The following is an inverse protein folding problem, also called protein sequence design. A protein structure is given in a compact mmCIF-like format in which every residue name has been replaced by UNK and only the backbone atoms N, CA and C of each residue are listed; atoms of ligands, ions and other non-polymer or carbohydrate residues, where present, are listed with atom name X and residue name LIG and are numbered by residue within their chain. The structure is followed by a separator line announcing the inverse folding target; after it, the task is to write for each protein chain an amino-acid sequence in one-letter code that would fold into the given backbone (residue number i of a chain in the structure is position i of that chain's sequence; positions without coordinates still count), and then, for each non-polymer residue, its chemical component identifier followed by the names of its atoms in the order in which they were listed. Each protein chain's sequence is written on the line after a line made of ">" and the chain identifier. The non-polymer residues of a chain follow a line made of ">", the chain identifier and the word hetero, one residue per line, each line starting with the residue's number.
data_IF_449422116662
#
_entry.id   IF_449422116662
#
_cell.length_a   1.000
_cell.length_b   1.000
_cell.length_c   1.000
_cell.angle_alpha   90.00
_cell.angle_beta   90.00
_cell.angle_gamma   90.00
#
_symmetry.space_group_name_H-M   'P 1'
#
loop_
_entity.id
_entity.type
_entity.pdbx_description
1 polymer ?
#
# COMPACT_ATOMS: atom_id res chain seq x y z
N UNK A 1 25.65 22.37 -38.11
CA UNK A 1 25.87 20.45 -38.39
C UNK A 1 25.28 20.17 -36.65
N UNK A 2 24.02 19.38 -36.57
CA UNK A 2 23.61 19.22 -35.73
C UNK A 2 24.36 18.16 -34.91
N UNK A 3 24.33 18.09 -33.61
CA UNK A 3 25.65 17.14 -33.01
C UNK A 3 24.87 15.65 -33.34
N UNK A 4 25.52 14.58 -33.02
CA UNK A 4 25.38 13.18 -33.54
C UNK A 4 24.48 12.58 -32.17
N UNK A 5 24.61 12.92 -31.24
CA UNK A 5 23.71 12.17 -30.22
C UNK A 5 22.16 12.89 -30.65
N UNK A 6 21.86 14.05 -31.34
CA UNK A 6 20.48 14.37 -31.45
C UNK A 6 20.49 13.62 -32.74
N UNK A 7 20.82 13.22 -33.21
CA UNK A 7 19.88 12.28 -34.58
C UNK A 7 20.30 10.74 -34.00
N UNK A 8 21.00 10.40 -32.92
CA UNK A 8 20.44 9.12 -32.71
C UNK A 8 18.96 9.36 -31.39
N UNK A 9 19.24 10.21 -31.08
CA UNK A 9 17.93 10.44 -30.18
C UNK A 9 16.67 10.71 -30.88
N UNK A 10 16.25 10.98 -31.94
CA UNK A 10 15.60 11.58 -33.39
C UNK A 10 15.04 10.13 -33.65
N UNK A 11 16.21 9.33 -34.34
CA UNK A 11 15.93 7.75 -34.73
C UNK A 11 15.04 7.09 -33.64
N UNK A 12 15.21 6.75 -32.27
CA UNK A 12 14.80 6.36 -31.27
C UNK A 12 13.28 6.53 -31.23
N UNK A 13 13.38 8.06 -31.30
CA UNK A 13 12.05 8.62 -31.24
C UNK A 13 11.14 8.25 -32.22
N UNK A 14 11.94 8.24 -33.60
CA UNK A 14 10.91 8.25 -34.57
C UNK A 14 10.24 6.65 -34.65
N UNK A 15 11.10 5.73 -34.08
CA UNK A 15 10.77 4.42 -33.80
C UNK A 15 9.55 3.85 -32.80
N UNK A 16 10.09 4.55 -31.63
CA UNK A 16 8.44 4.74 -30.96
C UNK A 16 7.35 5.15 -30.93
N UNK A 17 7.54 6.21 -32.20
CA UNK A 17 6.51 7.29 -32.51
C UNK A 17 5.39 6.23 -33.87
N UNK A 18 6.75 5.47 -34.96
CA UNK A 18 6.11 4.49 -35.72
C UNK A 18 5.22 3.45 -35.11
N UNK A 19 5.39 2.85 -33.65
CA UNK A 19 4.89 1.47 -33.35
C UNK A 19 3.85 1.70 -32.11
N UNK A 20 4.26 2.76 -31.47
CA UNK A 20 3.82 3.27 -30.18
C UNK A 20 2.41 4.55 -30.01
N UNK A 21 2.56 5.23 -31.43
CA UNK A 21 1.67 6.96 -31.35
C UNK A 21 2.17 7.56 -30.51
N UNK A 22 3.43 7.69 -29.96
CA UNK A 22 3.56 8.80 -28.78
C UNK A 22 3.02 10.18 -28.52
N UNK A 23 3.04 10.38 -29.75
CA UNK A 23 2.40 11.84 -30.05
C UNK A 23 1.07 11.77 -29.78
N UNK A 24 0.55 11.03 -30.24
CA UNK A 24 -1.34 10.99 -29.65
C UNK A 24 -1.53 10.51 -28.05
N UNK A 25 -1.12 9.96 -27.51
CA UNK A 25 -1.44 10.16 -25.78
C UNK A 25 -0.29 11.32 -25.43
N UNK A 26 0.14 11.95 -25.94
CA UNK A 26 0.69 13.05 -25.41
C UNK A 26 0.09 13.94 -25.88
N UNK A 27 -0.80 14.27 -26.68
CA UNK A 27 -1.39 15.48 -27.23
C UNK A 27 -2.74 15.15 -26.50
N UNK A 28 -3.10 14.00 -26.18
CA UNK A 28 -4.15 13.30 -25.50
C UNK A 28 -4.37 14.14 -24.02
N UNK A 29 -3.06 13.53 -23.16
CA UNK A 29 -2.95 14.21 -21.97
C UNK A 29 -2.55 15.21 -21.74
N UNK A 30 -2.11 16.45 -22.55
CA UNK A 30 -1.92 17.59 -23.00
C UNK A 30 -2.83 18.57 -23.53
N UNK A 31 -3.93 18.27 -23.80
CA UNK A 31 -5.34 18.81 -24.44
C UNK A 31 -5.92 18.67 -22.52
N UNK A 32 -5.74 17.52 -21.72
CA UNK A 32 -6.93 17.67 -20.90
C UNK A 32 -6.89 19.13 -20.20
N UNK A 33 -7.94 19.79 -20.57
CA UNK A 33 -8.69 21.25 -19.99
C UNK A 33 -9.24 21.13 -18.39
N UNK A 34 -8.22 21.93 -17.14
CA UNK A 34 -8.50 22.02 -16.00
C UNK A 34 -9.38 23.06 -15.06
N UNK A 35 -10.38 22.87 -15.10
CA UNK A 35 -11.91 24.21 -14.84
C UNK A 35 -11.57 24.82 -13.78
N UNK A 36 -11.37 26.16 -13.81
CA UNK A 36 -10.82 27.50 -12.87
C UNK A 36 -11.64 27.07 -11.63
N UNK A 37 -12.36 26.46 -11.53
CA UNK A 37 -13.14 25.90 -9.75
C UNK A 37 -12.50 25.10 -9.22
N UNK A 38 -11.65 24.21 -9.19
CA UNK A 38 -10.77 23.46 -8.31
C UNK A 38 -10.04 24.10 -7.32
N UNK A 39 -10.24 23.47 -6.53
CA UNK A 39 -10.10 23.79 -4.91
C UNK A 39 -8.72 22.94 -4.51
N UNK A 40 -7.66 23.46 -3.35
CA UNK A 40 -6.74 22.50 -3.05
C UNK A 40 -7.28 21.40 -2.59
N UNK A 41 -8.43 21.23 -2.33
CA UNK A 41 -9.53 19.43 -2.00
C UNK A 41 -9.20 18.22 -3.16
N UNK A 42 -8.97 19.28 -3.98
CA UNK A 42 -8.79 17.92 -5.49
C UNK A 42 -7.78 17.72 -5.63
N UNK A 43 -6.36 18.10 -4.85
CA UNK A 43 -5.00 17.42 -4.38
C UNK A 43 -5.04 15.85 -3.83
N UNK A 44 -5.90 16.20 -3.15
CA UNK A 44 -5.74 15.12 -2.15
C UNK A 44 -5.70 13.28 -2.23
N UNK A 45 -6.59 13.13 -3.31
CA UNK A 45 -6.05 11.96 -4.62
C UNK A 45 -4.30 11.90 -4.66
N UNK A 46 -4.23 13.13 -5.49
CA UNK A 46 -2.41 12.99 -5.77
C UNK A 46 -1.67 12.75 -4.43
N UNK A 47 -1.96 13.48 -3.40
CA UNK A 47 -1.49 13.19 -2.25
C UNK A 47 -1.60 11.77 -2.00
N UNK A 48 -2.86 11.22 -2.05
CA UNK A 48 -2.91 9.61 -1.62
C UNK A 48 -1.61 9.00 -2.30
N UNK A 49 -1.66 9.28 -3.91
CA UNK A 49 -0.79 8.66 -4.39
C UNK A 49 0.76 8.69 -4.13
N UNK A 50 0.95 9.88 -3.81
CA UNK A 50 2.21 10.41 -3.20
C UNK A 50 2.61 9.06 -2.15
N UNK A 51 1.66 9.30 -1.30
CA UNK A 51 1.93 8.60 -0.45
C UNK A 51 2.32 7.15 -0.74
N UNK A 52 1.17 6.23 -1.76
CA UNK A 52 1.79 5.20 -1.88
C UNK A 52 3.16 4.80 -2.54
N UNK A 53 3.21 5.68 -3.65
CA UNK A 53 4.74 5.72 -4.34
C UNK A 53 5.85 5.59 -2.65
N UNK A 54 5.92 6.25 -1.72
CA UNK A 54 6.82 6.23 -0.60
C UNK A 54 6.59 4.99 -0.07
N UNK A 55 5.73 4.57 0.16
CA UNK A 55 5.20 3.56 0.85
C UNK A 55 6.22 2.23 -0.38
N UNK A 56 5.58 2.07 -1.55
CA UNK A 56 6.39 1.41 -2.49
C UNK A 56 7.68 1.09 -2.33
N UNK A 57 7.96 2.54 -2.17
CA UNK A 57 10.04 2.70 -2.08
C UNK A 57 10.60 2.30 -0.82
N UNK A 58 10.25 2.87 0.51
CA UNK A 58 10.59 2.32 1.60
C UNK A 58 10.06 0.80 2.32
N UNK A 59 8.75 0.41 1.50
CA UNK A 59 8.90 -1.07 1.69
C UNK A 59 9.85 -1.80 1.09
N UNK A 60 10.12 -1.68 -0.12
CA UNK A 60 11.12 -2.96 -1.18
C UNK A 60 12.36 -2.09 -0.38
N UNK A 61 12.39 -1.33 0.14
CA UNK A 61 13.89 -1.40 0.63
C UNK A 61 14.31 -2.36 2.04
N UNK A 62 13.03 -2.45 2.89
CA UNK A 62 13.22 -3.33 3.76
C UNK A 62 13.11 -4.61 3.73
N UNK A 63 12.56 -5.03 2.28
CA UNK A 63 12.63 -6.34 1.47
C UNK A 63 14.13 -6.75 1.84
N UNK A 64 15.12 -6.47 1.55
CA UNK A 64 16.21 -6.75 1.96
C UNK A 64 16.61 -7.08 2.89
N UNK A 65 16.54 -5.85 3.86
CA UNK A 65 16.64 -6.32 5.37
C UNK A 65 15.70 -7.95 6.27
N UNK A 66 14.68 -7.67 6.08
CA UNK A 66 14.14 -8.47 6.45
C UNK A 66 14.08 -9.72 5.99
N UNK A 67 13.95 -10.75 7.12
CA UNK A 67 13.98 -12.51 7.48
C UNK A 67 12.44 -12.91 7.87
N UNK A 68 12.00 -13.15 6.71
CA UNK A 68 10.36 -13.85 7.21
C UNK A 68 10.21 -15.33 7.68
N UNK A 69 11.22 -15.27 8.84
CA UNK A 69 11.32 -16.43 9.91
C UNK A 69 10.34 -16.19 11.33
N UNK A 70 9.85 -16.97 11.92
CA UNK A 70 9.33 -16.54 13.25
C UNK A 70 10.34 -16.18 14.15
N UNK A 71 11.58 -16.94 14.24
CA UNK A 71 12.59 -16.84 15.02
C UNK A 71 13.33 -15.47 15.10
N UNK A 72 13.67 -14.68 13.65
CA UNK A 72 14.07 -13.72 13.31
C UNK A 72 13.80 -13.00 12.88
N UNK A 73 12.64 -12.65 12.62
CA UNK A 73 11.46 -11.77 12.20
C UNK A 73 12.06 -10.55 13.39
N UNK A 74 12.10 -10.72 14.49
CA UNK A 74 11.77 -9.19 15.45
C UNK A 74 13.58 -9.13 15.19
N UNK A 75 14.29 -9.78 15.47
CA UNK A 75 15.94 -9.74 15.13
C UNK A 75 16.20 -8.68 14.00
N UNK A 76 15.51 -9.39 13.40
CA UNK A 76 15.72 -8.75 11.28
C UNK A 76 15.49 -6.97 11.63
N UNK A 77 14.31 -6.75 12.53
CA UNK A 77 13.66 -5.42 12.33
C UNK A 77 14.64 -4.73 13.41
N UNK A 78 15.11 -5.31 14.48
CA UNK A 78 15.92 -4.32 15.08
C UNK A 78 17.00 -4.05 14.42
N UNK A 79 17.39 -4.93 13.89
CA UNK A 79 18.88 -4.81 12.57
C UNK A 79 18.35 -3.37 11.86
N UNK A 80 17.44 -3.16 11.46
CA UNK A 80 17.38 -2.31 10.42
C UNK A 80 16.92 -0.80 11.09
N UNK A 81 16.99 -1.10 12.87
CA UNK A 81 16.67 0.00 13.74
C UNK A 81 18.27 0.57 14.41
N UNK A 82 19.04 -0.50 14.43
CA UNK A 82 20.15 0.22 15.11
C UNK A 82 21.52 -0.25 14.14
N UNK A 83 21.48 -1.25 13.19
CA UNK A 83 22.37 -1.43 12.18
C UNK A 83 22.73 -0.80 10.91
N UNK A 84 21.42 -1.27 10.36
CA UNK A 84 21.69 -0.36 9.23
C UNK A 84 21.20 0.94 9.06
N UNK A 85 22.40 1.28 8.13
CA UNK A 85 22.70 3.13 7.79
C UNK A 85 21.50 3.62 7.36
N UNK A 86 20.96 4.65 8.18
CA UNK A 86 19.22 5.10 7.55
C UNK A 86 17.79 4.65 7.78
N UNK A 87 18.36 3.22 8.17
CA UNK A 87 17.20 1.96 8.79
C UNK A 87 16.19 2.93 9.42
N UNK A 88 16.41 3.09 10.64
CA UNK A 88 15.81 4.00 11.28
C UNK A 88 14.55 4.83 11.25
N UNK A 89 14.71 5.57 10.16
CA UNK A 89 14.34 6.81 8.84
C UNK A 89 13.89 6.15 8.28
N UNK A 90 13.85 4.76 7.16
CA UNK A 90 13.35 4.46 6.21
C UNK A 90 12.23 3.28 7.14
N UNK A 91 11.67 2.84 8.22
CA UNK A 91 11.05 2.44 9.02
C UNK A 91 10.19 3.65 9.19
N UNK A 92 10.52 4.70 9.91
CA UNK A 92 9.70 5.67 10.74
C UNK A 92 9.26 6.26 9.45
N UNK A 93 9.58 6.33 8.25
CA UNK A 93 9.08 7.10 6.92
C UNK A 93 7.86 5.84 6.31
N UNK A 94 8.09 5.18 6.59
CA UNK A 94 7.49 3.56 6.46
C UNK A 94 5.52 3.65 7.23
N UNK A 95 5.93 3.81 8.34
CA UNK A 95 5.34 3.50 9.65
C UNK A 95 4.23 5.05 9.58
N UNK A 96 5.11 6.71 9.05
CA UNK A 96 4.24 7.47 9.27
C UNK A 96 3.36 7.74 8.00
N UNK A 97 3.82 7.47 6.95
CA UNK A 97 3.31 7.09 5.39
C UNK A 97 1.97 6.54 5.28
N UNK A 98 1.71 4.87 6.01
CA UNK A 98 1.09 4.24 5.81
C UNK A 98 -0.02 5.06 6.90
N UNK A 99 0.19 5.79 7.86
CA UNK A 99 -0.81 6.36 8.49
C UNK A 99 -1.60 7.59 7.78
N UNK A 100 -0.59 8.35 6.72
CA UNK A 100 -1.19 9.47 6.15
C UNK A 100 -1.99 8.86 5.13
N UNK A 101 -1.51 7.88 4.41
CA UNK A 101 -2.13 7.53 3.48
C UNK A 101 -3.60 6.99 3.81
N UNK A 102 -3.88 6.11 4.98
CA UNK A 102 -5.12 6.05 5.23
C UNK A 102 -6.05 7.65 5.50
N UNK A 103 -5.50 8.28 6.14
CA UNK A 103 -6.06 9.40 6.64
C UNK A 103 -6.42 10.39 5.29
N UNK A 104 -5.62 10.19 4.12
CA UNK A 104 -5.71 10.96 3.04
C UNK A 104 -6.84 10.08 1.91
N UNK A 105 -7.34 8.91 1.93
CA UNK A 105 -7.73 7.74 1.60
C UNK A 105 -9.01 8.48 2.06
N UNK A 106 -9.47 8.60 3.50
CA UNK A 106 -10.71 8.74 4.46
C UNK A 106 -11.36 10.24 3.66
N UNK A 107 -10.70 11.26 3.64
CA UNK A 107 -10.60 12.41 3.46
C UNK A 107 -11.30 12.73 2.01
N UNK A 108 -10.19 12.35 1.09
CA UNK A 108 -10.45 12.09 -0.67
C UNK A 108 -11.76 11.42 -0.70
N UNK A 109 -12.39 10.01 0.07
CA UNK A 109 -13.57 9.50 -0.12
C UNK A 109 -14.56 10.95 0.12
N UNK A 110 -14.61 11.49 1.35
CA UNK A 110 -15.44 12.08 1.73
C UNK A 110 -15.44 12.97 1.00
N UNK A 111 -14.29 13.83 0.34
CA UNK A 111 -14.46 14.93 -0.47
C UNK A 111 -15.33 14.29 -1.85
N UNK A 112 -15.40 13.11 -2.08
CA UNK A 112 -15.85 12.63 -3.61
C UNK A 112 -17.31 12.81 -2.97
N UNK A 113 -17.36 12.36 -1.87
CA UNK A 113 -19.31 12.24 -1.53
C UNK A 113 -20.09 13.03 -1.66
N UNK A 114 -19.16 14.46 -0.91
CA UNK A 114 -19.84 15.72 -0.79
C UNK A 114 -19.90 16.82 -2.67
N UNK A 115 -18.88 16.49 -3.22
CA UNK A 115 -18.86 16.90 -4.73
C UNK A 115 -19.93 16.00 -5.52
N UNK A 116 -20.65 15.04 -4.78
CA UNK A 116 -21.17 13.82 -5.84
C UNK A 116 -20.41 13.36 -6.87
N UNK A 117 -18.94 13.80 -6.69
CA UNK A 117 -18.46 13.03 -7.98
C UNK A 117 -18.22 11.28 -7.87
N UNK A 118 -19.24 10.35 -7.28
CA UNK A 118 -19.76 9.40 -7.58
C UNK A 118 -20.76 9.03 -8.36
N UNK A 119 -21.51 9.99 -9.01
CA UNK A 119 -22.53 9.96 -9.87
C UNK A 119 -22.11 10.05 -11.15
N UNK A 120 -22.71 9.58 -12.39
CA UNK A 120 -22.30 9.30 -13.75
C UNK A 120 -21.89 10.52 -14.54
N UNK A 121 -20.95 10.47 -14.57
CA UNK A 121 -20.16 9.21 -15.67
C UNK A 121 -19.37 8.66 -14.94
N UNK A 122 -18.68 8.97 -13.26
CA UNK A 122 -17.25 8.33 -12.98
C UNK A 122 -17.83 7.38 -11.74
N UNK A 123 -19.09 6.53 -12.03
CA UNK A 123 -19.57 5.39 -11.24
C UNK A 123 -18.39 4.11 -11.25
N UNK A 124 -17.74 3.90 -12.76
CA UNK A 124 -16.94 3.62 -12.12
C UNK A 124 -15.39 3.79 -11.93
N UNK A 125 -15.36 4.68 -11.61
CA UNK A 125 -14.04 5.41 -10.90
C UNK A 125 -13.99 5.60 -9.52
N UNK A 126 -15.33 5.94 -9.45
CA UNK A 126 -15.70 5.44 -7.43
C UNK A 126 -15.64 3.43 -6.88
N UNK A 127 -15.79 2.84 -7.90
CA UNK A 127 -16.36 1.31 -7.76
C UNK A 127 -14.47 1.25 -7.27
N UNK A 128 -13.50 1.56 -8.51
CA UNK A 128 -12.24 1.55 -8.37
C UNK A 128 -11.43 2.10 -6.83
N UNK A 129 -11.92 2.94 -7.01
CA UNK A 129 -11.76 3.84 -5.83
C UNK A 129 -11.97 3.38 -4.37
N UNK A 130 -13.18 2.41 -3.94
CA UNK A 130 -13.47 1.61 -3.22
C UNK A 130 -12.77 0.55 -3.15
N UNK A 131 -12.28 -0.08 -4.24
CA UNK A 131 -11.18 -1.46 -4.35
C UNK A 131 -10.16 -1.27 -3.75
N UNK A 132 -9.58 0.11 -4.15
CA UNK A 132 -8.21 0.46 -3.82
C UNK A 132 -7.94 0.67 -2.19
N UNK A 133 -9.02 1.58 -1.74
CA UNK A 133 -9.05 1.72 -0.09
C UNK A 133 -9.41 0.46 0.14
N UNK A 134 -9.79 -0.63 0.17
CA UNK A 134 -9.84 -2.04 0.99
C UNK A 134 -8.73 -3.00 0.63
N UNK A 135 -8.10 -2.46 -0.57
CA UNK A 135 -6.99 -3.15 -1.15
C UNK A 135 -5.78 -2.64 0.30
N UNK A 136 -5.94 -0.92 0.08
CA UNK A 136 -4.91 -0.38 0.98
C UNK A 136 -5.07 -0.92 2.80
N UNK A 137 -6.03 -1.09 2.98
CA UNK A 137 -6.30 -1.20 4.46
C UNK A 137 -6.11 -2.69 4.70
N UNK A 138 -6.32 -3.78 3.40
CA UNK A 138 -5.68 -5.30 3.84
C UNK A 138 -4.09 -4.90 3.81
N UNK A 139 -3.33 -4.46 2.97
CA UNK A 139 -1.72 -4.44 3.26
C UNK A 139 -1.48 -3.55 4.56
N UNK A 140 -2.44 -2.55 5.17
CA UNK A 140 -2.00 -2.09 6.44
C UNK A 140 -2.49 -3.11 7.57
N UNK A 141 -3.18 -4.63 7.64
CA UNK A 141 -3.33 -5.25 8.13
C UNK A 141 -2.19 -6.37 8.49
N UNK A 142 -1.81 -6.25 6.94
CA UNK A 142 -0.86 -7.67 6.74
C UNK A 142 0.84 -6.56 6.83
N UNK A 143 0.87 -5.64 6.86
CA UNK A 143 1.80 -5.17 6.99
C UNK A 143 2.22 -5.00 8.53
N UNK A 144 1.13 -4.56 9.26
CA UNK A 144 1.36 -4.90 10.59
C UNK A 144 1.63 -5.72 11.18
N UNK A 145 1.66 -6.99 10.78
CA UNK A 145 2.22 -8.44 11.12
C UNK A 145 3.63 -8.69 11.18
N UNK A 146 4.06 -8.22 10.72
CA UNK A 146 5.60 -8.52 9.56
C UNK A 146 6.40 -8.49 10.85
N UNK A 147 6.47 -7.53 12.22
CA UNK A 147 7.43 -7.22 13.19
C UNK A 147 7.50 -8.46 14.11
N UNK A 148 6.47 -9.04 14.10
CA UNK A 148 5.79 -10.11 15.26
C UNK A 148 6.27 -10.27 16.34
N UNK A 149 5.60 -8.61 16.73
CA UNK A 149 5.53 -7.87 18.40
C UNK A 149 4.07 -8.33 18.56
N UNK A 150 3.62 -8.34 19.96
CA UNK A 150 2.73 -8.57 20.52
C UNK A 150 1.42 -7.77 20.34
N UNK A 151 1.66 -6.92 19.67
CA UNK A 151 0.09 -5.70 19.26
C UNK A 151 0.30 -6.55 17.91
N UNK A 152 1.05 -6.54 17.16
CA UNK A 152 1.14 -7.18 15.56
C UNK A 152 0.43 -8.83 15.86
N UNK A 153 0.90 -9.67 16.32
CA UNK A 153 0.18 -10.73 16.88
C UNK A 153 -1.36 -11.17 17.28
N UNK A 154 -1.50 -10.15 18.14
CA UNK A 154 -2.87 -9.89 18.17
C UNK A 154 -4.03 -9.15 17.88
N UNK A 155 -3.70 -8.64 16.75
CA UNK A 155 -4.09 -7.66 15.69
C UNK A 155 -4.62 -9.10 14.92
N UNK A 156 -3.28 -9.84 14.26
CA UNK A 156 -4.17 -10.98 13.50
C UNK A 156 -4.76 -12.00 13.76
N UNK A 157 -4.51 -12.28 15.15
CA UNK A 157 -5.83 -13.09 16.08
C UNK A 157 -6.68 -12.40 15.97
N UNK A 158 -7.26 -11.33 15.98
CA UNK A 158 -8.46 -10.47 16.42
C UNK A 158 -9.10 -10.59 15.09
N UNK A 159 -8.12 -10.28 13.45
CA UNK A 159 -8.44 -9.88 12.31
C UNK A 159 -9.43 -11.57 12.18
N UNK A 160 -8.43 -12.73 12.39
CA UNK A 160 -8.73 -13.91 11.60
C UNK A 160 -9.69 -14.69 12.79
N UNK A 161 -9.88 -14.50 14.07
CA UNK A 161 -11.45 -14.31 14.62
C UNK A 161 -12.85 -13.82 14.05
N UNK A 162 -12.39 -13.07 13.42
CA UNK A 162 -13.34 -12.64 12.66
C UNK A 162 -14.40 -13.38 11.64
N UNK A 163 -13.73 -13.55 10.75
CA UNK A 163 -13.46 -14.70 10.14
C UNK A 163 -14.45 -15.51 10.42
N UNK A 164 -14.00 -16.66 11.67
CA UNK A 164 -14.86 -17.80 12.10
C UNK A 164 -16.59 -17.04 12.48
N UNK A 165 -17.20 -16.22 12.34
CA UNK A 165 -18.07 -15.69 13.07
C UNK A 165 -18.88 -15.66 11.71
N UNK A 166 -18.53 -15.76 10.90
CA UNK A 166 -19.57 -15.99 9.48
C UNK A 166 -19.65 -17.55 9.14
N UNK A 167 -21.02 -17.97 9.17
CA UNK A 167 -21.10 -19.47 9.10
C UNK A 167 -21.06 -20.14 7.68
N UNK A 168 -21.58 -19.03 6.57
CA UNK A 168 -20.57 -19.93 5.18
C UNK A 168 -19.42 -20.27 4.81
N UNK A 169 -18.65 -18.94 5.23
CA UNK A 169 -16.94 -19.03 4.73
C UNK A 169 -16.17 -19.72 5.66
N UNK A 170 -16.68 -20.23 6.47
CA UNK A 170 -15.67 -21.17 8.00
C UNK A 170 -14.87 -21.86 7.21
N UNK A 171 -14.92 -22.88 6.27
CA UNK A 171 -14.26 -24.20 6.22
C UNK A 171 -13.28 -23.46 5.09
N UNK A 172 -12.93 -23.02 3.84
CA UNK A 172 -12.16 -22.88 2.78
C UNK A 172 -11.59 -21.36 3.22
N UNK A 173 -11.93 -20.30 3.44
CA UNK A 173 -11.65 -19.26 3.91
C UNK A 173 -10.11 -18.76 5.24
N UNK A 174 -10.74 -19.45 6.07
CA UNK A 174 -9.96 -19.77 7.23
C UNK A 174 -8.56 -20.75 7.06
N UNK A 175 -8.83 -21.94 6.03
CA UNK A 175 -8.02 -22.68 5.70
C UNK A 175 -6.61 -22.07 4.94
N UNK A 176 -7.24 -21.09 3.83
CA UNK A 176 -6.67 -20.42 3.69
C UNK A 176 -5.97 -19.21 4.06
N UNK A 177 -6.50 -18.42 4.63
CA UNK A 177 -5.90 -17.42 6.05
C UNK A 177 -4.79 -17.74 6.77
N UNK A 178 -4.89 -19.07 7.43
CA UNK A 178 -4.37 -19.64 8.31
C UNK A 178 -3.42 -20.84 7.91
N UNK A 179 -3.63 -21.27 6.22
CA UNK A 179 -2.84 -21.98 5.89
C UNK A 179 -2.88 -23.65 6.32
N UNK A 180 -3.59 -23.69 7.07
CA UNK A 180 -3.98 -25.29 7.99
C UNK A 180 -5.38 -25.35 8.45
N UNK A 181 -6.49 -26.39 8.16
CA UNK A 181 -7.14 -26.54 9.26
C UNK A 181 -7.14 -26.46 10.75
N UNK A 182 -6.21 -26.96 10.83
CA UNK A 182 -5.68 -27.22 12.45
C UNK A 182 -5.34 -26.44 13.78
N UNK A 183 -4.93 -25.05 13.10
CA UNK A 183 -4.84 -24.08 14.17
C UNK A 183 -5.70 -23.70 14.55
N UNK A 184 -6.25 -24.39 15.65
CA UNK A 184 -6.45 -23.80 17.23
C UNK A 184 -5.68 -22.92 17.37
N UNK A 185 -5.73 -21.34 17.46
CA UNK A 185 -4.44 -20.58 18.53
C UNK A 185 -4.11 -21.00 19.38
N UNK A 186 -3.60 -22.09 19.79
CA UNK A 186 -3.01 -22.90 20.78
C UNK A 186 -1.79 -21.92 20.98
N UNK A 187 -1.81 -21.05 21.63
CA UNK A 187 -0.94 -20.39 22.01
C UNK A 187 -0.31 -20.83 22.92
N UNK A 188 1.16 -19.89 23.12
CA UNK A 188 2.08 -20.61 23.90
C UNK A 188 1.38 -20.15 24.99
N UNK A 189 1.31 -21.26 25.96
CA UNK A 189 1.45 -21.16 27.54
C UNK A 189 1.26 -19.60 28.05
N UNK A 190 0.10 -19.55 28.38
CA UNK A 190 -0.09 -17.89 29.03
C UNK A 190 1.07 -17.42 29.70
N UNK A 191 2.10 -18.30 30.63
CA UNK A 191 2.82 -18.31 31.26
C UNK A 191 4.01 -17.95 30.93
N UNK A 192 4.20 -17.26 29.77
CA UNK A 192 5.59 -16.11 29.51
C UNK A 192 5.06 -14.69 29.45
N UNK A 193 3.60 -14.96 29.68
CA UNK A 193 3.52 -12.97 30.08
C UNK A 193 3.56 -12.58 31.38
N UNK A 194 4.16 -13.25 32.47
CA UNK A 194 4.42 -12.95 33.88
C UNK A 194 5.51 -12.88 34.53
N UNK A 195 6.29 -13.05 32.96
CA UNK A 195 8.09 -12.27 33.43
C UNK A 195 8.15 -11.28 33.03
N UNK A 196 7.48 -10.13 32.24
CA UNK A 196 7.70 -8.73 31.73
C UNK A 196 7.09 -8.11 32.70
N UNK A 197 6.66 -8.03 33.85
CA UNK A 197 5.74 -6.98 34.99
C UNK A 197 6.73 -6.99 36.40
#
# INVERSE_FOLDING_TARGET
>A
GESPWFTYLNKVYNWFEEHLEIQAIADDITSIYVPPHVNIFYCLGGITLTCFLVQFATGFAMIFYHRPTITEAFASVQYIMTEANFGWLIRSVHRWSASMMVLMIILHAFLVYLTSGFKKPSELTWLIGVVLAVLTTSFGITGYSLPWDQIGYLAVKIVTGVSEVIPILRSPLVELLRGSANLSVEVYPVEVLELDQ
#
